data_IF_187227211830
#
_entry.id   IF_187227211830
#
_cell.length_a   1.000
_cell.length_b   1.000
_cell.length_c   1.000
_cell.angle_alpha   90.00
_cell.angle_beta   90.00
_cell.angle_gamma   90.00
#
_symmetry.space_group_name_H-M   'P 1'
#
loop_
_entity.id
_entity.type
_entity.pdbx_description
1 polymer ?
#
# COMPACT_ATOMS: atom_id res chain seq x y z
N UNK A 1 10.14 14.94 -7.26
CA UNK A 1 10.21 13.57 -5.78
C UNK A 1 11.34 13.62 -5.66
N UNK A 2 12.03 13.16 -4.97
CA UNK A 2 12.88 12.66 -4.81
C UNK A 2 13.30 11.15 -5.61
N UNK A 3 14.40 10.30 -5.68
CA UNK A 3 14.13 9.14 -6.49
C UNK A 3 13.85 7.69 -5.72
N UNK A 4 13.89 7.90 -4.09
CA UNK A 4 14.33 6.70 -2.92
C UNK A 4 12.38 7.10 -3.16
N UNK A 5 11.24 7.86 -3.09
CA UNK A 5 10.08 7.92 -2.99
C UNK A 5 9.41 7.50 -4.10
N UNK A 6 9.94 7.37 -5.48
CA UNK A 6 9.97 7.02 -7.13
C UNK A 6 9.89 5.53 -6.89
N UNK A 7 11.44 5.16 -6.70
CA UNK A 7 11.62 3.53 -6.59
C UNK A 7 10.37 2.81 -5.56
N UNK A 8 10.07 3.63 -4.38
CA UNK A 8 9.38 3.12 -3.26
C UNK A 8 7.80 3.10 -4.06
N UNK A 9 7.29 4.13 -4.81
CA UNK A 9 6.25 3.94 -5.27
C UNK A 9 5.79 3.13 -5.99
N UNK A 10 7.09 3.06 -7.20
CA UNK A 10 7.15 1.72 -8.12
C UNK A 10 7.27 0.14 -7.96
N UNK A 11 7.85 0.06 -6.88
CA UNK A 11 8.29 -1.33 -5.77
C UNK A 11 6.69 -1.57 -5.00
N UNK A 12 6.09 -0.66 -4.71
CA UNK A 12 5.28 -0.83 -3.39
C UNK A 12 3.81 -0.91 -4.22
N UNK A 13 2.91 0.03 -5.15
CA UNK A 13 2.31 0.04 -5.49
C UNK A 13 1.84 -0.45 -6.67
N UNK A 14 1.14 -1.87 -6.84
CA UNK A 14 0.65 -2.30 -7.75
C UNK A 14 -0.84 -1.50 -9.25
N UNK A 15 -1.65 -0.69 -8.31
CA UNK A 15 -2.24 0.58 -8.70
C UNK A 15 -2.76 1.55 -7.59
N UNK A 16 -3.23 2.21 -8.31
CA UNK A 16 -3.40 3.48 -7.28
C UNK A 16 -4.58 3.31 -6.06
N UNK A 17 -5.52 2.15 -6.68
CA UNK A 17 -6.15 1.44 -5.26
C UNK A 17 -5.55 1.22 -4.27
N UNK A 18 -4.61 0.32 -4.08
CA UNK A 18 -3.58 -0.34 -2.63
C UNK A 18 -2.94 1.12 -2.28
N UNK A 19 -2.70 2.43 -3.20
CA UNK A 19 -2.27 3.89 -2.51
C UNK A 19 -3.09 4.31 -1.80
N UNK A 20 -4.43 4.09 -2.43
CA UNK A 20 -5.57 4.70 -1.38
C UNK A 20 -6.03 4.51 -0.05
N UNK A 21 -5.87 2.97 0.05
CA UNK A 21 -6.48 2.26 0.85
C UNK A 21 -4.98 2.66 1.82
N UNK A 22 -3.87 2.27 1.39
CA UNK A 22 -2.83 2.61 2.38
C UNK A 22 -3.41 4.18 2.99
N UNK A 23 -3.25 4.80 2.43
CA UNK A 23 -3.53 6.11 2.93
C UNK A 23 -4.83 6.45 3.40
N UNK A 24 -5.63 5.33 3.33
CA UNK A 24 -6.95 5.93 4.44
C UNK A 24 -6.31 5.10 5.77
N UNK A 25 -5.59 4.17 5.86
CA UNK A 25 -5.40 3.63 7.07
C UNK A 25 -4.39 4.55 7.49
N UNK A 26 -3.21 5.15 6.82
CA UNK A 26 -2.36 6.12 7.46
C UNK A 26 -2.98 7.24 7.90
N UNK A 27 -4.10 7.78 8.00
CA UNK A 27 -4.74 8.88 8.71
C UNK A 27 -4.98 8.27 9.90
N UNK A 28 -5.38 7.02 10.37
CA UNK A 28 -5.74 6.62 12.02
C UNK A 28 -4.84 4.96 12.12
N UNK A 29 -3.39 5.64 12.37
CA UNK A 29 -2.40 4.32 11.98
C UNK A 29 -2.48 3.46 13.28
N UNK A 30 -3.58 3.57 14.19
CA UNK A 30 -3.68 2.83 15.32
C UNK A 30 -5.17 1.96 15.42
N UNK A 31 -5.73 2.87 14.58
CA UNK A 31 -6.83 1.87 14.19
C UNK A 31 -6.73 0.49 13.32
N UNK A 32 -7.92 -0.32 14.09
CA UNK A 32 -7.96 -1.72 13.54
C UNK A 32 -9.76 -1.55 12.92
N UNK A 33 -9.34 -1.92 11.08
CA UNK A 33 -10.40 -1.62 10.61
C UNK A 33 -10.94 -3.32 10.08
N UNK A 34 -12.07 -2.92 9.92
CA UNK A 34 -12.24 -4.51 8.98
C UNK A 34 -12.46 -4.06 7.51
N UNK A 35 -12.13 -4.95 6.76
CA UNK A 35 -12.38 -4.94 5.68
C UNK A 35 -13.48 -3.92 4.77
N UNK A 36 -14.90 -4.43 5.27
CA UNK A 36 -16.15 -3.59 5.20
C UNK A 36 -16.23 -2.41 5.49
N UNK A 37 -15.27 -2.18 6.60
CA UNK A 37 -15.19 -0.34 6.29
C UNK A 37 -14.00 0.23 5.96
N UNK A 38 -13.16 -0.41 4.88
CA UNK A 38 -12.38 0.37 3.95
C UNK A 38 -13.11 0.30 2.28
N UNK A 39 -14.15 -0.50 2.31
CA UNK A 39 -14.94 -0.81 1.12
C UNK A 39 -15.90 0.28 1.14
N UNK A 40 -16.78 0.63 2.49
CA UNK A 40 -17.69 1.57 2.98
C UNK A 40 -16.81 2.87 2.74
N UNK A 41 -15.64 3.07 3.12
CA UNK A 41 -14.83 4.60 3.09
C UNK A 41 -14.30 4.99 1.79
N UNK A 42 -13.88 3.93 1.12
CA UNK A 42 -13.35 4.26 -0.24
C UNK A 42 -14.60 4.24 -1.11
N UNK A 43 -15.73 3.67 -0.68
CA UNK A 43 -16.92 3.33 -1.96
C UNK A 43 -16.59 2.66 -2.76
N UNK A 44 -15.74 1.44 -2.51
CA UNK A 44 -15.11 0.39 -3.34
C UNK A 44 -15.80 -0.60 -3.81
N UNK A 45 -14.86 -1.40 -4.27
CA UNK A 45 -15.54 -2.88 -4.48
C UNK A 45 -14.77 -3.91 -3.47
N UNK A 46 -15.31 -5.04 -2.79
CA UNK A 46 -14.38 -6.29 -2.12
C UNK A 46 -13.55 -6.42 -3.15
N UNK A 47 -13.40 -6.79 -4.47
CA UNK A 47 -12.50 -7.10 -5.10
C UNK A 47 -11.49 -5.84 -5.01
N UNK A 48 -11.73 -4.60 -5.42
CA UNK A 48 -10.44 -4.30 -5.19
C UNK A 48 -9.86 -3.81 -3.88
N UNK A 49 -10.81 -4.01 -2.66
CA UNK A 49 -9.89 -3.43 -1.22
C UNK A 49 -8.97 -4.78 -1.22
N UNK A 50 -9.58 -6.06 -1.46
CA UNK A 50 -8.92 -7.85 -1.45
C UNK A 50 -7.60 -7.68 -2.12
N UNK A 51 -7.52 -7.29 -3.07
CA UNK A 51 -6.14 -7.18 -4.18
C UNK A 51 -5.42 -5.95 -3.49
N UNK A 52 -5.79 -5.29 -3.22
CA UNK A 52 -5.01 -3.82 -2.71
C UNK A 52 -4.85 -4.10 -1.14
N UNK A 53 -5.40 -5.06 -0.55
CA UNK A 53 -4.64 -5.74 0.86
C UNK A 53 -3.60 -6.14 1.14
N UNK A 54 -4.31 -7.68 -0.35
CA UNK A 54 -2.97 -8.19 -0.85
C UNK A 54 -1.59 -7.97 -1.04
N UNK A 55 -1.92 -7.05 -1.77
CA UNK A 55 -0.79 -6.01 -2.37
C UNK A 55 0.22 -5.46 -1.26
N UNK A 56 0.02 -4.45 -0.53
CA UNK A 56 -0.21 -4.45 0.91
C UNK A 56 0.81 -4.86 2.00
N UNK A 57 0.34 -5.78 2.24
CA UNK A 57 0.28 -7.09 2.99
C UNK A 57 1.83 -7.62 2.62
N UNK A 58 1.83 -8.17 1.02
CA UNK A 58 3.22 -8.62 0.50
C UNK A 58 4.47 -7.27 0.35
N UNK A 59 3.72 -6.30 0.41
CA UNK A 59 4.69 -4.99 0.64
C UNK A 59 5.53 -4.49 1.77
N UNK A 60 4.74 -5.54 2.91
CA UNK A 60 5.22 -5.30 4.28
C UNK A 60 4.52 -4.07 5.19
N UNK A 61 3.32 -3.14 4.46
CA UNK A 61 2.71 -1.78 4.88
C UNK A 61 1.78 -2.13 5.61
N UNK A 62 1.25 -3.36 5.89
CA UNK A 62 -0.10 -3.41 6.66
C UNK A 62 0.20 -4.30 7.69
N UNK A 63 -0.51 -4.76 8.69
CA UNK A 63 -0.05 -5.95 9.69
C UNK A 63 -2.05 -6.05 9.41
N UNK A 64 -1.99 -7.48 9.66
CA UNK A 64 -3.45 -8.07 9.28
C UNK A 64 -3.34 -9.39 10.82
N UNK A 65 -4.44 -8.98 11.76
CA UNK A 65 -4.42 -9.36 12.87
C UNK A 65 -5.55 -10.98 13.25
N UNK A 66 -5.27 -11.85 13.92
CA UNK A 66 -6.13 -13.10 13.87
C UNK A 66 -7.52 -12.92 13.89
N UNK A 67 -7.82 -11.59 13.97
CA UNK A 67 -9.33 -11.74 14.18
C UNK A 67 -10.13 -10.96 12.33
N UNK A 68 -9.06 -10.83 11.10
CA UNK A 68 -9.18 -10.49 9.95
C UNK A 68 -9.02 -8.99 9.72
N UNK A 69 -9.00 -8.22 11.31
CA UNK A 69 -9.09 -6.64 10.71
C UNK A 69 -7.12 -6.70 10.03
N UNK A 70 -7.56 -5.09 9.72
CA UNK A 70 -6.32 -4.82 9.00
C UNK A 70 -5.70 -3.31 9.71
N UNK A 71 -4.37 -3.35 9.96
CA UNK A 71 -4.14 -1.86 10.29
C UNK A 71 -2.62 -1.17 9.42
N UNK A 72 -2.60 -0.05 9.58
CA UNK A 72 -1.41 0.33 8.56
C UNK A 72 -0.23 -0.15 9.65
N UNK A 73 0.95 -0.24 9.02
CA UNK A 73 1.89 -1.16 9.89
C UNK A 73 3.69 -1.54 8.98
N UNK A 74 3.81 -0.28 8.57
CA UNK A 74 5.16 -0.67 8.09
C UNK A 74 6.49 -1.56 8.89
N UNK A 75 7.37 -2.14 8.15
CA UNK A 75 8.00 -3.16 8.89
C UNK A 75 9.15 -2.53 9.11
N UNK A 76 9.25 -0.96 8.74
CA UNK A 76 11.12 -0.63 9.24
C UNK A 76 10.26 1.02 9.49
N UNK A 77 11.13 1.57 10.23
CA UNK A 77 11.22 3.66 10.28
C UNK A 77 11.13 4.16 9.39
N UNK A 78 12.18 3.71 8.02
CA UNK A 78 12.36 3.91 7.35
C UNK A 78 11.34 4.04 5.84
N UNK A 79 10.47 2.96 6.39
CA UNK A 79 9.33 3.36 5.36
C UNK A 79 7.96 3.82 5.68
N UNK A 80 8.21 4.15 6.67
CA UNK A 80 7.20 5.00 7.42
C UNK A 80 7.25 6.33 7.34
N UNK A 81 8.51 6.80 7.01
CA UNK A 81 8.80 8.06 6.30
C UNK A 81 8.68 8.64 5.30
N UNK A 82 9.06 7.63 4.45
CA UNK A 82 8.56 7.70 3.00
C UNK A 82 7.13 7.97 2.54
N UNK A 83 5.87 6.74 3.64
CA UNK A 83 4.64 7.28 3.53
C UNK A 83 4.47 7.85 3.50
N UNK A 84 5.43 9.01 5.14
CA UNK A 84 4.70 9.99 5.02
C UNK A 84 5.18 11.76 4.00
N UNK A 85 6.22 11.21 3.81
CA UNK A 85 6.17 12.18 2.34
C UNK A 85 5.36 11.57 1.13
N UNK A 86 4.91 10.29 1.07
CA UNK A 86 3.90 10.21 -0.10
C UNK A 86 2.81 10.36 -0.03
N UNK A 87 2.61 10.64 1.52
CA UNK A 87 0.95 10.98 1.56
C UNK A 87 1.17 12.46 1.86
N UNK A 88 1.68 13.65 2.26
CA UNK A 88 2.36 15.08 1.65
C UNK A 88 2.30 15.01 0.05
N UNK A 89 2.93 14.33 -0.91
CA UNK A 89 3.10 14.82 -1.70
C UNK A 89 2.12 14.47 -2.96
N UNK A 90 1.40 13.48 -2.46
CA UNK A 90 -0.15 12.94 -3.11
C UNK A 90 -0.79 13.79 -3.06
N UNK A 91 -1.12 14.57 -1.62
CA UNK A 91 -2.00 15.81 -1.17
C UNK A 91 -2.19 16.98 -2.33
N UNK A 92 -0.57 17.71 -2.53
CA UNK A 92 -0.42 18.37 -2.94
C UNK A 92 -0.44 17.83 -4.84
N UNK A 93 0.30 16.93 -5.29
CA UNK A 93 0.30 16.67 -6.57
C UNK A 93 0.00 14.91 -6.60
N UNK A 94 -1.55 14.51 -7.02
CA UNK A 94 -1.79 13.67 -7.22
C UNK A 94 -1.50 12.90 -8.65
N UNK A 95 -1.32 13.70 -9.44
CA UNK A 95 -1.07 13.49 -11.09
C UNK A 95 0.12 13.19 -11.17
N UNK A 96 1.07 12.82 -10.78
CA UNK A 96 2.45 12.67 -10.87
C UNK A 96 2.63 11.44 -10.12
N UNK A 97 2.06 10.75 -8.82
CA UNK A 97 2.14 10.05 -7.95
C UNK A 97 1.34 9.05 -8.82
N UNK A 98 0.29 9.16 -9.55
CA UNK A 98 -0.77 8.04 -10.39
C UNK A 98 0.15 7.75 -11.65
N UNK A 99 0.81 8.52 -12.07
CA UNK A 99 1.55 8.55 -13.40
C UNK A 99 2.87 7.39 -13.07
N UNK A 100 3.55 7.57 -11.85
CA UNK A 100 4.54 6.37 -11.10
C UNK A 100 3.77 5.30 -11.07
N UNK A 101 2.69 5.08 -10.93
CA UNK A 101 1.83 4.03 -10.40
C UNK A 101 1.78 3.09 -11.76
N UNK A 102 0.80 3.89 -12.63
CA UNK A 102 0.81 2.95 -14.03
C UNK A 102 1.83 2.88 -14.66
N UNK A 103 2.53 3.27 -14.31
CA UNK A 103 4.35 3.24 -15.65
C UNK A 103 5.43 2.26 -15.03
N UNK A 104 4.97 2.18 -13.88
CA UNK A 104 5.72 1.54 -12.75
C UNK A 104 6.25 -0.30 -13.18
N UNK A 105 6.98 -0.94 -13.16
CA UNK A 105 6.67 -2.24 -13.71
C UNK A 105 5.89 -3.36 -14.00
N UNK A 106 5.50 -3.49 -14.97
CA UNK A 106 3.94 -4.19 -14.82
C UNK A 106 3.88 -5.49 -13.61
N UNK A 107 2.96 -5.79 -13.31
CA UNK A 107 2.74 -6.40 -12.49
C UNK A 107 3.24 -8.12 -12.56
N UNK A 108 3.41 -8.44 -13.65
CA UNK A 108 3.94 -9.69 -14.21
C UNK A 108 5.87 -9.64 -13.49
N UNK A 109 6.65 -8.35 -13.47
CA UNK A 109 7.73 -8.11 -13.12
C UNK A 109 8.02 -8.36 -12.12
N UNK A 110 6.88 -8.22 -10.78
CA UNK A 110 6.91 -8.36 -9.46
C UNK A 110 6.46 -9.55 -8.97
N UNK A 111 5.84 -10.31 -9.41
CA UNK A 111 5.67 -11.53 -8.64
C UNK A 111 6.95 -12.61 -9.37
N UNK A 112 7.69 -12.36 -9.88
CA UNK A 112 9.30 -13.04 -10.61
C UNK A 112 10.08 -12.95 -8.44
N UNK A 113 9.65 -11.74 -8.19
CA UNK A 113 10.30 -11.46 -6.59
C UNK A 113 9.52 -12.25 -5.70
N UNK A 114 8.40 -12.56 -5.42
CA UNK A 114 7.52 -12.57 -4.12
C UNK A 114 8.17 -14.69 -4.26
N UNK A 115 8.45 -15.28 -5.30
CA UNK A 115 8.17 -16.28 -5.07
C UNK A 115 9.29 -16.96 -4.30
N UNK A 116 9.91 -16.26 -3.85
CA UNK A 116 11.07 -16.78 -2.89
C UNK A 116 11.05 -15.85 -1.13
N UNK A 117 10.15 -15.58 -0.50
CA UNK A 117 9.78 -15.19 1.09
C UNK A 117 8.92 -16.66 1.50
N UNK A 118 10.36 -17.42 1.66
CA UNK A 118 9.77 -19.06 2.94
C UNK A 118 9.96 -17.74 3.61
N UNK A 119 8.87 -18.02 4.77
CA UNK A 119 8.80 -17.52 6.41
C UNK A 119 9.08 -18.89 6.87
N UNK A 120 10.34 -18.49 7.67
CA UNK A 120 10.99 -19.82 8.35
C UNK A 120 10.95 -19.23 10.15
N UNK A 121 10.21 -19.37 10.63
CA UNK A 121 9.83 -19.89 12.42
C UNK A 121 9.10 -19.01 12.77
#
# INVERSE_FOLDING_TARGET
MDRELVEFIQDSFGSVWSLEILLALHREPGRDWQPEQIIDELRSSQAVVRKGLEELLAAGLILVEDSGSVRYGPSSPRQDEIIRQLAETYRVKPGPVRRLIVQGPSEKLRTFSDAFRIIKD
#
